data_IF_355734642719
#
_entry.id   IF_355734642719
#
_cell.length_a   1.000
_cell.length_b   1.000
_cell.length_c   1.000
_cell.angle_alpha   90.00
_cell.angle_beta   90.00
_cell.angle_gamma   90.00
#
_symmetry.space_group_name_H-M   'P 1'
#
loop_
_entity.id
_entity.type
_entity.pdbx_description
1 polymer ?
#
# COMPACT_ATOMS: atom_id res chain seq x y z
N UNK A 1 -7.66 8.77 -3.94
CA UNK A 1 -6.85 7.07 -3.40
C UNK A 1 -6.09 7.68 -2.62
N UNK A 2 -6.28 7.02 -1.00
CA UNK A 2 -5.76 7.58 0.28
C UNK A 2 -4.77 7.12 0.27
N UNK A 3 -3.78 7.41 0.36
CA UNK A 3 -2.49 6.56 1.14
C UNK A 3 -2.05 6.89 2.88
N UNK A 4 -1.55 5.59 3.20
CA UNK A 4 -1.37 6.09 4.69
C UNK A 4 0.59 5.65 5.12
N UNK A 5 1.31 6.50 4.95
CA UNK A 5 2.62 6.11 4.67
C UNK A 5 2.74 5.78 6.21
N UNK A 6 3.58 4.82 7.07
CA UNK A 6 3.33 3.89 8.36
C UNK A 6 5.10 4.33 8.20
N UNK A 7 5.62 3.89 9.52
CA UNK A 7 6.45 4.27 9.51
C UNK A 7 7.16 2.71 9.97
N UNK A 8 8.25 2.34 9.34
CA UNK A 8 8.45 1.07 9.13
C UNK A 8 9.89 1.00 10.51
N UNK A 9 9.96 1.37 11.54
CA UNK A 9 10.59 0.92 12.85
C UNK A 9 9.82 0.20 13.80
N UNK A 10 10.30 -0.52 14.37
CA UNK A 10 9.41 -1.79 15.31
C UNK A 10 8.92 -0.76 16.57
N UNK A 11 9.86 -0.16 17.06
CA UNK A 11 9.11 1.16 17.95
C UNK A 11 8.09 2.11 17.72
N UNK A 12 7.66 1.88 16.48
CA UNK A 12 6.53 2.73 16.11
C UNK A 12 5.34 2.15 15.53
N UNK A 13 5.40 0.81 16.01
CA UNK A 13 4.10 -0.39 15.51
C UNK A 13 2.68 0.19 15.80
N UNK A 14 2.52 0.75 17.28
CA UNK A 14 1.52 1.08 17.21
C UNK A 14 0.39 2.25 16.27
N UNK A 15 1.61 3.29 15.72
CA UNK A 15 1.28 4.38 14.59
C UNK A 15 0.81 3.46 13.11
N UNK A 16 1.38 1.96 12.83
CA UNK A 16 1.00 1.83 12.29
C UNK A 16 -0.34 0.74 12.38
N UNK A 17 -0.88 0.12 13.86
CA UNK A 17 -1.78 -0.14 13.83
C UNK A 17 -3.39 0.98 13.93
N UNK A 18 -2.73 2.03 14.13
CA UNK A 18 -3.64 3.11 14.08
C UNK A 18 -3.89 3.15 12.57
N UNK A 19 -2.95 2.93 11.60
CA UNK A 19 -3.29 3.42 10.09
C UNK A 19 -3.89 2.02 9.88
N UNK A 20 -3.77 0.49 9.89
CA UNK A 20 -4.69 -0.46 9.57
C UNK A 20 -5.87 -0.41 9.73
N UNK A 21 -6.06 0.06 10.88
CA UNK A 21 -7.54 0.45 11.12
C UNK A 21 -8.63 1.55 10.37
N UNK A 22 -7.88 1.72 9.77
CA UNK A 22 -8.55 2.92 9.01
C UNK A 22 -8.51 2.63 7.22
N UNK A 23 -7.48 1.73 7.26
CA UNK A 23 -7.01 1.47 5.81
C UNK A 23 -8.11 0.12 5.34
N UNK A 24 -8.31 0.16 3.80
CA UNK A 24 -9.01 -1.60 3.33
C UNK A 24 -8.04 -2.49 3.07
N UNK A 25 -6.68 -2.10 2.76
CA UNK A 25 -5.96 -2.92 2.49
C UNK A 25 -4.31 -2.13 2.56
N UNK A 26 -3.46 -3.27 2.90
CA UNK A 26 -2.09 -3.23 3.00
C UNK A 26 -0.85 -3.23 1.78
N UNK A 27 -0.10 -2.37 1.32
CA UNK A 27 1.16 -2.86 0.73
C UNK A 27 2.35 -3.02 1.60
N UNK A 28 2.66 -4.06 1.61
CA UNK A 28 3.72 -4.60 2.51
C UNK A 28 5.48 -3.84 1.82
N UNK A 29 6.11 -3.36 1.70
CA UNK A 29 7.12 -3.15 1.25
C UNK A 29 8.01 -3.84 1.72
N UNK A 30 8.94 -4.68 0.74
CA UNK A 30 10.14 -5.60 1.12
C UNK A 30 11.39 -5.65 0.30
N UNK A 31 12.75 -4.77 1.08
CA UNK A 31 13.38 -4.60 0.77
C UNK A 31 14.12 -5.97 -0.25
N UNK A 32 14.64 -5.88 -1.43
CA UNK A 32 15.19 -6.98 -2.34
C UNK A 32 16.10 -7.40 -1.94
N UNK A 33 17.30 -6.78 -1.51
CA UNK A 33 18.72 -7.26 -0.69
C UNK A 33 18.60 -8.10 0.67
N UNK A 34 17.73 -7.20 1.53
CA UNK A 34 17.41 -7.81 2.86
C UNK A 34 16.42 -8.57 2.80
N UNK A 35 15.51 -8.80 2.33
CA UNK A 35 14.32 -10.10 2.87
C UNK A 35 13.49 -9.92 3.46
N UNK A 36 12.65 -10.91 4.04
CA UNK A 36 11.83 -11.07 4.98
C UNK A 36 12.40 -10.41 6.42
N UNK A 37 12.35 -9.13 6.92
CA UNK A 37 12.55 -9.15 8.15
C UNK A 37 11.82 -9.09 9.69
N UNK A 38 12.30 -9.16 10.75
CA UNK A 38 11.52 -9.22 12.04
C UNK A 38 10.00 -8.35 11.81
N UNK A 39 10.39 -7.30 11.81
CA UNK A 39 8.93 -6.40 11.06
C UNK A 39 7.92 -6.49 10.19
N UNK A 40 8.67 -6.96 8.87
CA UNK A 40 8.12 -7.48 7.70
C UNK A 40 6.86 -8.56 8.22
N UNK A 41 7.17 -9.65 9.05
CA UNK A 41 6.52 -10.49 9.68
C UNK A 41 5.31 -10.44 10.67
N UNK A 42 6.07 -9.51 11.39
CA UNK A 42 4.81 -8.74 12.45
C UNK A 42 4.10 -7.90 12.16
N UNK A 43 4.34 -7.54 10.75
CA UNK A 43 3.05 -6.38 10.11
C UNK A 43 2.16 -7.04 9.32
N UNK A 44 3.09 -7.95 8.79
CA UNK A 44 2.42 -9.08 7.64
C UNK A 44 0.88 -9.99 8.87
N UNK A 45 1.44 -10.64 10.42
CA UNK A 45 0.92 -10.98 10.80
C UNK A 45 -0.59 -9.99 11.25
N UNK A 46 -0.17 -8.91 11.72
CA UNK A 46 -0.80 -8.22 12.11
C UNK A 46 -2.34 -7.28 11.04
N UNK A 47 -1.79 -7.02 9.83
CA UNK A 47 -2.68 -7.08 8.54
C UNK A 47 -3.87 -8.40 8.46
N UNK A 48 -2.95 -9.63 8.64
CA UNK A 48 -3.87 -10.64 8.43
C UNK A 48 -5.20 -11.10 9.54
N UNK A 49 -4.69 -9.86 10.63
CA UNK A 49 -5.41 -10.74 12.21
C UNK A 49 -6.78 -9.70 12.08
N UNK A 50 -6.20 -8.34 11.29
CA UNK A 50 -7.00 -7.46 10.78
C UNK A 50 -8.34 -7.67 9.70
N UNK A 51 -7.84 -8.89 9.45
CA UNK A 51 -8.42 -9.23 7.94
C UNK A 51 -8.23 -8.18 6.45
N UNK A 52 -6.94 -7.70 6.69
CA UNK A 52 -6.95 -6.62 5.59
C UNK A 52 -6.57 -7.63 4.08
N UNK A 53 -6.81 -7.32 3.26
CA UNK A 53 -6.00 -7.23 1.59
C UNK A 53 -4.85 -6.84 1.56
N UNK A 54 -3.67 -7.85 1.31
CA UNK A 54 -2.43 -7.67 1.42
C UNK A 54 -1.67 -7.61 -0.26
N UNK A 55 -0.89 -6.45 -0.49
CA UNK A 55 -0.53 -6.52 -1.75
C UNK A 55 1.15 -6.54 -1.30
N UNK A 56 2.63 -7.08 -2.20
CA UNK A 56 3.63 -6.75 -2.24
C UNK A 56 4.39 -5.99 -2.74
N UNK A 57 5.35 -5.19 -2.47
CA UNK A 57 5.99 -4.43 -3.34
C UNK A 57 7.20 -4.66 -2.56
N UNK A 58 8.51 -5.52 -3.92
CA UNK A 58 9.55 -5.93 -3.70
C UNK A 58 10.54 -4.50 -4.03
N UNK A 59 11.25 -3.55 -2.92
CA UNK A 59 11.27 -2.75 -3.73
C UNK A 59 13.15 -2.56 -3.34
N UNK A 60 13.42 -1.81 -3.67
CA UNK A 60 15.24 -1.83 -3.80
C UNK A 60 16.17 -2.82 -4.88
N UNK A 61 15.52 -3.20 -6.12
CA UNK A 61 15.72 -4.44 -7.05
C UNK A 61 17.01 -4.14 -7.51
N UNK A 62 17.85 -2.37 -7.31
CA UNK A 62 18.77 -1.65 -7.90
C UNK A 62 19.85 -2.62 -7.09
N UNK A 63 19.93 -2.57 -5.76
CA UNK A 63 20.61 -3.17 -4.83
C UNK A 63 21.05 -4.44 -5.01
N UNK A 64 20.34 -5.43 -5.41
CA UNK A 64 20.86 -6.72 -5.97
C UNK A 64 21.67 -6.68 -7.51
N UNK A 65 21.59 -5.64 -8.13
CA UNK A 65 22.65 -5.31 -9.16
C UNK A 65 23.59 -4.71 -9.19
N UNK A 66 23.79 -3.19 -8.09
CA UNK A 66 24.64 -2.45 -8.07
C UNK A 66 25.61 -2.99 -6.89
N UNK A 67 25.05 -3.24 -5.53
CA UNK A 67 25.72 -3.52 -4.70
C UNK A 67 26.18 -4.80 -4.38
N UNK A 68 25.11 -6.03 -4.89
CA UNK A 68 25.43 -7.23 -4.65
C UNK A 68 25.85 -7.92 -5.70
N UNK A 69 25.69 -7.09 -7.41
CA UNK A 69 26.38 -7.58 -8.50
C UNK A 69 26.01 -9.05 -8.78
N UNK A 70 24.90 -9.71 -8.06
CA UNK A 70 24.36 -10.86 -8.43
C UNK A 70 24.30 -11.10 -9.82
N UNK A 71 24.35 -12.11 -10.38
CA UNK A 71 23.82 -12.54 -11.70
C UNK A 71 22.26 -13.02 -11.66
N UNK A 72 21.78 -12.48 -12.88
CA UNK A 72 20.51 -12.41 -13.16
C UNK A 72 19.12 -13.97 -12.33
N UNK A 73 20.05 -14.88 -12.73
CA UNK A 73 19.56 -16.25 -11.93
C UNK A 73 19.46 -16.08 -10.97
N UNK A 74 20.43 -15.81 -9.83
CA UNK A 74 20.77 -15.34 -8.46
C UNK A 74 19.63 -14.67 -7.92
N UNK A 75 19.40 -13.59 -8.37
CA UNK A 75 18.79 -12.48 -8.26
C UNK A 75 17.18 -12.64 -8.75
N UNK A 76 16.86 -13.75 -9.35
CA UNK A 76 15.84 -14.25 -9.64
C UNK A 76 15.06 -15.03 -8.68
N UNK A 77 16.14 -16.27 -8.29
CA UNK A 77 16.25 -16.81 -7.03
C UNK A 77 16.13 -16.12 -5.69
N UNK A 78 16.44 -15.27 -5.33
CA UNK A 78 16.26 -14.28 -4.43
C UNK A 78 14.83 -13.79 -4.11
N UNK A 79 14.42 -13.04 -5.16
CA UNK A 79 12.81 -12.54 -5.48
C UNK A 79 11.95 -14.18 -4.95
N UNK A 80 12.07 -14.90 -5.74
CA UNK A 80 11.14 -15.97 -5.86
C UNK A 80 11.19 -16.19 -3.83
N UNK A 81 12.50 -16.43 -3.17
CA UNK A 81 12.95 -16.57 -2.16
C UNK A 81 12.19 -15.69 -1.20
N UNK A 82 12.13 -14.83 -1.25
CA UNK A 82 10.89 -13.46 -0.11
C UNK A 82 9.77 -13.84 -0.65
N UNK A 83 9.61 -14.25 -2.41
CA UNK A 83 7.82 -14.24 -2.09
C UNK A 83 7.46 -15.56 -1.20
N UNK A 84 8.23 -16.88 -1.23
CA UNK A 84 7.89 -18.21 -0.74
C UNK A 84 7.69 -17.93 0.52
N UNK A 85 8.61 -17.59 1.26
CA UNK A 85 8.86 -16.70 2.53
C UNK A 85 7.52 -16.19 3.25
N UNK A 86 7.07 -15.04 2.60
CA UNK A 86 6.49 -14.65 2.87
C UNK A 86 4.64 -15.42 2.73
N UNK A 87 4.99 -16.27 1.53
CA UNK A 87 3.76 -17.41 1.13
C UNK A 87 3.78 -17.98 2.67
N UNK A 88 4.89 -18.42 3.13
CA UNK A 88 5.16 -19.41 4.23
C UNK A 88 4.45 -18.68 5.52
N UNK A 89 4.69 -17.38 5.66
CA UNK A 89 4.28 -16.65 6.67
C UNK A 89 2.61 -16.80 7.02
N UNK A 90 2.29 -16.33 5.75
CA UNK A 90 0.83 -16.42 5.16
C UNK A 90 -0.38 -17.77 5.48
N UNK A 91 0.36 -18.84 5.28
CA UNK A 91 -0.19 -20.51 5.59
C UNK A 91 0.05 -20.45 6.54
N UNK A 92 1.13 -19.85 7.24
CA UNK A 92 1.09 -20.45 9.24
C UNK A 92 0.41 -19.11 10.12
N UNK A 93 -0.18 -18.59 9.67
CA UNK A 93 -0.59 -17.09 10.39
C UNK A 93 -2.61 -17.12 9.55
N UNK A 94 -2.97 -17.63 8.95
CA UNK A 94 -3.67 -17.39 8.17
C UNK A 94 -4.93 -18.67 8.44
N UNK A 95 -6.46 -18.15 9.16
CA UNK A 95 -6.66 -19.17 9.60
C UNK A 95 -8.12 -19.98 8.75
N UNK A 96 -8.14 -19.08 7.83
CA UNK A 96 -9.03 -19.46 6.66
C UNK A 96 -8.67 -20.80 6.53
N UNK A 97 -9.91 -21.75 5.35
CA UNK A 97 -9.44 -22.78 4.57
C UNK A 97 -8.33 -22.20 2.86
N UNK A 98 -8.87 -21.14 2.73
CA UNK A 98 -7.77 -20.87 1.49
C UNK A 98 -7.23 -19.60 1.89
N UNK A 99 -6.08 -19.66 1.78
CA UNK A 99 -5.12 -18.12 2.43
C UNK A 99 -4.59 -17.61 1.34
N UNK A 100 -4.74 -15.80 1.23
CA UNK A 100 -4.57 -15.26 0.22
C UNK A 100 -3.27 -15.83 -0.36
N UNK A 101 -3.12 -16.13 -1.95
CA UNK A 101 -1.51 -16.35 -2.57
C UNK A 101 -1.26 -15.06 -2.78
N UNK A 102 0.59 -14.83 -2.16
CA UNK A 102 1.25 -13.62 -3.17
C UNK A 102 2.17 -14.62 -4.50
N UNK A 103 1.36 -13.68 -5.82
CA UNK A 103 2.24 -14.02 -6.32
C UNK A 103 2.43 -13.50 -7.67
N UNK A 104 3.30 -13.05 -8.59
CA UNK A 104 3.45 -11.64 -9.38
C UNK A 104 2.30 -12.33 -10.85
N UNK A 105 1.75 -13.56 -10.46
CA UNK A 105 1.03 -13.77 -11.79
C UNK A 105 -0.22 -13.59 -11.48
N UNK A 106 -0.67 -13.40 -10.55
CA UNK A 106 -2.28 -12.73 -9.81
C UNK A 106 -1.79 -11.33 -9.65
N UNK A 107 -0.69 -10.62 -10.36
CA UNK A 107 -0.79 -9.38 -10.31
C UNK A 107 -1.04 -8.20 -8.87
N UNK A 108 -0.85 -9.00 -8.04
CA UNK A 108 -0.99 -8.47 -6.42
C UNK A 108 1.04 -7.99 -5.76
N UNK A 109 1.58 -8.27 -6.41
CA UNK A 109 2.97 -8.23 -6.29
C UNK A 109 3.75 -7.26 -7.80
N UNK A 110 4.15 -6.00 -7.06
CA UNK A 110 5.19 -5.29 -8.06
C UNK A 110 6.85 -5.16 -7.25
N UNK A 111 7.42 -4.58 -8.22
CA UNK A 111 9.28 -4.80 -8.32
C UNK A 111 9.71 -3.24 -8.39
N UNK A 112 10.15 -3.18 -7.81
CA UNK A 112 10.47 -1.59 -7.82
C UNK A 112 11.76 -1.23 -7.49
N UNK A 113 12.10 0.31 -7.76
CA UNK A 113 13.52 1.04 -7.09
C UNK A 113 13.21 2.62 -7.04
N UNK A 114 12.43 2.81 -6.17
CA UNK A 114 12.25 3.92 -5.40
C UNK A 114 13.07 4.98 -5.92
N UNK A 115 14.19 4.91 -5.58
CA UNK A 115 15.41 5.71 -6.05
C UNK A 115 15.84 6.26 -7.41
N UNK A 116 15.09 5.06 -8.39
CA UNK A 116 15.59 5.34 -9.67
C UNK A 116 14.45 4.90 -10.77
N UNK A 117 13.06 5.22 -9.90
CA UNK A 117 11.82 5.16 -10.63
C UNK A 117 11.62 4.34 -11.15
N UNK A 118 11.86 3.23 -10.92
CA UNK A 118 11.64 1.73 -11.33
C UNK A 118 10.46 1.28 -10.51
N UNK A 119 9.16 1.08 -11.53
CA UNK A 119 8.22 0.24 -10.93
C UNK A 119 7.64 -0.64 -12.49
N UNK A 120 7.53 -1.79 -11.74
CA UNK A 120 6.40 -2.47 -12.76
C UNK A 120 6.38 -3.61 -12.13
N UNK A 121 4.89 -3.98 -13.05
CA UNK A 121 4.36 -5.58 -12.51
C UNK A 121 4.51 -6.06 -13.93
N UNK A 122 4.53 -7.49 -13.42
CA UNK A 122 4.66 -8.41 -15.20
C UNK A 122 3.70 -7.79 -16.57
N UNK A 123 2.05 -7.47 -16.01
CA UNK A 123 1.47 -7.08 -17.16
C UNK A 123 1.65 -5.68 -17.34
N UNK A 124 2.28 -4.27 -16.56
CA UNK A 124 2.78 -3.46 -16.92
C UNK A 124 4.28 -3.57 -17.87
N UNK A 125 4.70 -4.15 -17.69
CA UNK A 125 6.42 -4.95 -17.71
C UNK A 125 5.82 -5.74 -20.14
N UNK A 126 5.07 -6.45 -19.29
CA UNK A 126 4.35 -6.72 -20.83
C UNK A 126 3.40 -5.80 -21.62
N UNK A 127 3.06 -4.73 -21.04
CA UNK A 127 2.44 -3.79 -21.75
C UNK A 127 3.33 -3.10 -22.64
N UNK A 128 4.63 -2.49 -21.88
CA UNK A 128 5.98 -2.16 -22.56
C UNK A 128 6.00 -2.70 -23.82
N UNK A 129 6.24 -4.17 -23.64
CA UNK A 129 6.58 -5.09 -24.44
C UNK A 129 5.36 -4.78 -26.25
N UNK A 130 4.29 -4.89 -25.60
CA UNK A 130 3.33 -4.42 -26.82
C UNK A 130 3.05 -3.09 -27.43
N UNK A 131 3.97 -2.24 -26.77
CA UNK A 131 3.77 -0.78 -26.87
C UNK A 131 5.13 -0.75 -28.16
N UNK A 132 6.52 -1.67 -28.30
CA UNK A 132 7.19 -1.45 -29.16
C UNK A 132 6.77 -2.68 -30.17
N UNK A 133 6.17 -3.44 -29.78
CA UNK A 133 6.35 -4.96 -30.93
C UNK A 133 4.61 -4.82 -31.04
N UNK A 134 3.95 -4.53 -32.06
CA UNK A 134 2.51 -4.89 -32.21
C UNK A 134 2.22 -6.50 -32.94
N UNK A 135 1.26 -6.73 -31.85
CA UNK A 135 0.87 -8.26 -31.61
C UNK A 135 0.87 -9.40 -30.67
N UNK A 136 1.64 -8.67 -30.01
CA UNK A 136 1.80 -9.19 -28.58
C UNK A 136 0.41 -8.95 -27.86
N UNK A 137 0.06 -10.41 -27.21
CA UNK A 137 -1.12 -10.02 -26.43
C UNK A 137 -0.25 -10.02 -25.11
N UNK A 138 -0.55 -9.20 -24.04
CA UNK A 138 0.46 -8.26 -23.39
C UNK A 138 -0.10 -9.06 -22.00
N UNK A 139 -2.11 -9.56 -21.23
CA UNK A 139 -2.32 -10.18 -20.53
C UNK A 139 -1.96 -11.63 -20.68
N UNK A 140 -1.92 -12.33 -21.70
CA UNK A 140 -1.42 -13.77 -22.21
C UNK A 140 0.13 -14.02 -21.86
N UNK A 141 0.88 -12.76 -22.02
CA UNK A 141 2.14 -13.15 -21.80
C UNK A 141 2.75 -12.88 -20.44
N UNK A 142 1.95 -11.72 -19.69
CA UNK A 142 2.32 -11.23 -17.73
C UNK A 142 2.04 -12.95 -17.57
N UNK A 143 0.69 -13.72 -17.96
CA UNK A 143 0.57 -15.20 -17.34
C UNK A 143 2.09 -15.92 -17.16
N UNK A 144 2.95 -15.86 -18.01
CA UNK A 144 4.24 -16.61 -18.62
C UNK A 144 5.46 -16.29 -18.44
N UNK A 145 5.39 -15.21 -17.67
CA UNK A 145 6.20 -14.30 -17.64
C UNK A 145 7.23 -14.60 -15.69
N UNK A 146 6.65 -15.21 -15.37
CA UNK A 146 6.87 -15.73 -13.71
C UNK A 146 7.04 -17.18 -13.77
N UNK A 147 7.99 -17.56 -13.18
CA UNK A 147 7.78 -19.61 -12.46
C UNK A 147 8.42 -19.95 -13.05
N UNK A 148 8.68 -21.83 -13.45
CA UNK A 148 9.56 -22.50 -14.23
C UNK A 148 8.80 -22.70 -15.40
N UNK A 149 9.15 -21.39 -16.25
CA UNK A 149 8.44 -21.02 -17.69
C UNK A 149 9.86 -21.02 -18.49
N UNK A 150 10.13 -21.57 -19.34
CA UNK A 150 11.45 -20.93 -20.25
C UNK A 150 10.92 -20.60 -21.78
N UNK A 151 11.42 -19.90 -22.52
CA UNK A 151 11.33 -19.48 -24.36
C UNK A 151 11.72 -20.19 -25.06
N UNK A 152 11.20 -20.94 -25.72
CA UNK A 152 11.93 -21.81 -26.88
C UNK A 152 11.72 -21.12 -28.06
N UNK A 153 13.52 -20.33 -28.48
CA UNK A 153 13.63 -19.78 -29.98
C UNK A 153 13.11 -19.98 -30.90
N UNK A 154 13.35 -21.51 -31.20
CA UNK A 154 13.05 -22.37 -32.04
C UNK A 154 11.68 -22.15 -32.88
N UNK A 155 10.48 -22.68 -31.22
CA UNK A 155 9.31 -23.01 -32.04
C UNK A 155 8.31 -21.82 -31.15
N UNK A 156 9.14 -20.52 -30.92
CA UNK A 156 8.81 -19.21 -30.45
C UNK A 156 7.67 -19.38 -29.68
N UNK A 157 7.38 -20.56 -28.54
CA UNK A 157 6.53 -20.94 -27.57
C UNK A 157 6.87 -21.23 -26.26
N UNK A 158 5.99 -20.82 -25.17
CA UNK A 158 7.07 -20.42 -24.44
C UNK A 158 6.43 -22.24 -23.70
N UNK A 159 7.62 -22.96 -23.05
CA UNK A 159 7.41 -24.14 -22.75
C UNK A 159 8.41 -23.98 -21.21
N UNK A 160 7.22 -25.56 -19.93
CA UNK A 160 7.19 -25.63 -18.81
C UNK A 160 9.04 -26.88 -19.01
N UNK A 161 9.10 -27.40 -19.32
CA UNK A 161 10.39 -28.06 -19.69
C UNK A 161 11.62 -26.96 -20.20
N UNK A 162 12.91 -27.18 -19.68
CA UNK A 162 13.49 -26.23 -20.24
C UNK A 162 14.63 -26.78 -21.86
N UNK A 163 14.37 -26.34 -22.48
CA UNK A 163 14.31 -27.20 -23.99
C UNK A 163 16.24 -27.18 -24.15
N UNK A 164 16.64 -26.62 -23.46
CA UNK A 164 18.38 -26.63 -23.73
C UNK A 164 18.64 -26.74 -22.07
N UNK A 165 19.78 -27.25 -20.87
CA UNK A 165 20.51 -27.05 -20.29
C UNK A 165 21.01 -25.65 -19.77
N UNK A 166 20.99 -24.44 -20.50
CA UNK A 166 21.30 -23.30 -20.37
C UNK A 166 20.05 -22.06 -20.75
N UNK A 167 18.88 -22.56 -21.25
CA UNK A 167 18.10 -21.73 -21.24
C UNK A 167 17.12 -21.46 -20.12
N UNK A 168 16.97 -19.80 -20.14
CA UNK A 168 16.94 -19.04 -18.87
C UNK A 168 15.43 -18.80 -18.86
N UNK A 169 15.07 -19.04 -17.37
CA UNK A 169 13.47 -18.50 -17.09
C UNK A 169 13.18 -17.18 -17.61
N UNK A 170 11.92 -17.10 -18.42
CA UNK A 170 11.07 -16.00 -18.80
C UNK A 170 10.98 -14.95 -18.22
N UNK A 171 11.62 -15.30 -16.54
CA UNK A 171 11.39 -13.68 -15.90
C UNK A 171 12.72 -13.53 -16.15
N UNK A 172 13.86 -14.31 -15.89
CA UNK A 172 15.18 -13.65 -16.58
C UNK A 172 15.47 -12.77 -17.86
N UNK A 173 15.10 -13.81 -18.99
CA UNK A 173 15.13 -13.81 -20.37
C UNK A 173 14.34 -11.79 -20.45
N UNK A 174 13.34 -11.74 -20.38
CA UNK A 174 12.19 -10.89 -20.58
C UNK A 174 12.29 -9.83 -19.60
N UNK A 175 12.83 -9.56 -18.52
CA UNK A 175 12.80 -8.76 -17.49
C UNK A 175 14.07 -8.43 -16.69
N UNK A 176 14.74 -9.36 -16.15
CA UNK A 176 16.26 -9.01 -15.20
C UNK A 176 17.25 -8.94 -16.76
N UNK A 177 17.43 -9.41 -17.70
CA UNK A 177 18.57 -9.58 -18.38
C UNK A 177 18.74 -7.75 -19.11
N UNK A 178 17.38 -7.51 -19.70
CA UNK A 178 17.27 -6.09 -19.94
C UNK A 178 17.31 -4.86 -18.88
N UNK A 179 17.21 -5.37 -17.77
CA UNK A 179 17.41 -4.36 -16.41
C UNK A 179 18.58 -4.14 -16.23
N UNK A 180 19.43 -5.22 -16.46
CA UNK A 180 20.88 -5.53 -15.93
C UNK A 180 21.50 -4.93 -17.20
N UNK A 181 21.27 -4.83 -18.13
CA UNK A 181 21.47 -4.32 -19.11
C UNK A 181 21.65 -2.78 -19.49
N UNK A 182 20.74 -2.23 -18.85
CA UNK A 182 20.35 -0.86 -19.07
C UNK A 182 20.78 -0.08 -17.73
N UNK A 183 21.13 -0.65 -16.47
CA UNK A 183 22.11 -0.31 -15.72
C UNK A 183 23.66 -0.67 -15.64
N UNK A 184 23.75 -1.34 -16.46
CA UNK A 184 24.89 -1.74 -16.51
C UNK A 184 25.93 -0.46 -17.44
N UNK A 185 24.83 -0.61 -18.91
CA UNK A 185 25.16 0.57 -19.21
C UNK A 185 25.53 1.86 -18.89
N UNK A 186 24.69 2.28 -18.25
CA UNK A 186 24.82 3.19 -17.19
C UNK A 186 25.75 3.71 -16.03
N UNK A 187 26.29 2.47 -15.44
CA UNK A 187 27.76 2.80 -14.97
C UNK A 187 28.97 1.99 -15.54
N UNK A 188 28.94 1.74 -16.51
CA UNK A 188 29.82 1.56 -17.03
C UNK A 188 30.63 1.86 -18.10
N UNK A 189 30.40 3.69 -18.05
CA UNK A 189 30.99 4.76 -18.56
C UNK A 189 30.20 5.24 -20.11
N UNK A 190 29.58 6.17 -19.75
CA UNK A 190 27.98 6.75 -21.26
C UNK A 190 28.43 6.93 -22.27
N UNK A 191 29.55 7.08 -22.88
CA UNK A 191 30.02 8.27 -23.83
C UNK A 191 29.29 7.64 -25.21
N UNK A 192 29.70 6.42 -25.57
CA UNK A 192 29.16 5.46 -27.31
C UNK A 192 28.06 4.60 -26.82
N UNK A 193 27.96 3.58 -26.11
CA UNK A 193 27.21 2.56 -26.30
C UNK A 193 25.95 3.02 -25.78
N UNK A 194 25.49 3.95 -24.77
CA UNK A 194 24.74 4.04 -24.15
C UNK A 194 24.04 4.72 -24.98
N UNK A 195 24.03 5.53 -26.01
CA UNK A 195 23.39 6.41 -27.12
C UNK A 195 22.44 5.23 -28.14
N UNK A 196 23.08 4.59 -28.65
CA UNK A 196 22.85 3.41 -29.17
C UNK A 196 21.35 2.55 -28.44
N UNK A 197 21.89 1.86 -27.11
CA UNK A 197 20.98 1.80 -26.33
C UNK A 197 19.74 2.60 -25.86
N UNK A 198 19.87 3.56 -25.70
CA UNK A 198 18.91 4.95 -25.47
C UNK A 198 17.94 4.68 -27.39
N UNK A 199 18.85 4.81 -28.09
CA UNK A 199 18.05 4.84 -29.58
C UNK A 199 16.90 3.79 -29.75
N UNK A 200 17.32 2.24 -28.95
CA UNK A 200 17.21 1.19 -29.38
C UNK A 200 15.85 1.17 -28.64
N UNK A 201 15.93 1.43 -26.98
CA UNK A 201 14.45 2.12 -26.10
C UNK A 201 13.70 2.88 -26.61
N UNK A 202 13.98 3.57 -27.90
CA UNK A 202 13.60 5.17 -28.15
C UNK A 202 13.02 6.30 -27.07
N UNK A 203 14.56 6.39 -26.26
CA UNK A 203 14.90 7.72 -25.07
C UNK A 203 15.59 8.09 -25.39
N UNK A 204 14.71 9.67 -25.98
CA UNK A 204 15.26 10.83 -25.94
C UNK A 204 16.03 11.23 -25.34
N UNK A 205 17.40 11.39 -25.02
CA UNK A 205 18.19 12.26 -24.32
C UNK A 205 19.20 13.57 -24.54
N UNK A 206 18.66 14.92 -24.22
CA UNK A 206 19.73 16.10 -24.25
C UNK A 206 21.34 15.73 -24.06
N UNK A 207 22.43 16.89 -24.71
CA UNK A 207 23.87 16.68 -24.71
C UNK A 207 23.74 17.32 -22.95
N UNK A 208 22.97 17.57 -22.63
CA UNK A 208 23.53 18.42 -21.18
C UNK A 208 23.09 17.37 -20.02
N UNK A 209 21.51 16.52 -20.07
CA UNK A 209 21.03 15.58 -19.42
C UNK A 209 21.87 14.28 -19.53
N UNK A 210 23.01 13.94 -20.52
CA UNK A 210 24.24 13.06 -20.46
C UNK A 210 25.18 13.46 -19.78
N UNK A 211 25.38 14.65 -19.13
CA UNK A 211 26.14 14.87 -18.46
C UNK A 211 25.67 14.91 -16.71
N UNK A 212 24.80 14.33 -16.90
CA UNK A 212 24.32 14.70 -15.58
C UNK A 212 25.29 13.08 -14.93
N UNK A 213 25.30 13.45 -12.98
CA UNK A 213 26.22 12.23 -12.43
C UNK A 213 25.32 10.84 -12.63
N UNK A 214 25.80 9.62 -12.41
CA UNK A 214 25.60 8.78 -13.14
C UNK A 214 24.07 8.27 -12.29
N UNK A 215 23.67 8.55 -10.87
CA UNK A 215 23.15 8.49 -10.26
C UNK A 215 21.64 8.78 -10.50
N UNK A 216 21.59 10.75 -11.10
CA UNK A 216 20.67 11.57 -11.53
C UNK A 216 20.12 11.05 -12.88
N UNK A 217 21.29 10.46 -13.44
CA UNK A 217 21.33 9.75 -15.24
C UNK A 217 20.19 8.91 -15.42
N UNK A 218 20.72 7.97 -14.21
CA UNK A 218 19.75 6.42 -14.14
C UNK A 218 18.38 6.34 -13.69
N UNK A 219 18.36 7.67 -13.00
CA UNK A 219 17.14 8.02 -12.83
C UNK A 219 16.34 8.75 -13.68
N UNK A 220 17.02 9.35 -14.62
CA UNK A 220 15.82 9.74 -15.56
C UNK A 220 15.68 9.03 -16.36
N UNK A 221 16.89 8.14 -17.09
CA UNK A 221 16.88 7.12 -17.91
C UNK A 221 15.61 6.60 -17.86
N UNK A 222 15.55 5.83 -16.62
CA UNK A 222 13.87 4.84 -15.40
C UNK A 222 12.98 5.01 -15.95
N UNK A 223 12.84 6.67 -15.29
CA UNK A 223 11.90 7.35 -15.41
C UNK A 223 10.91 7.81 -16.58
N UNK A 224 11.86 7.54 -17.83
CA UNK A 224 11.51 8.16 -19.24
C UNK A 224 10.95 6.45 -19.73
N UNK A 225 11.90 5.23 -19.50
CA UNK A 225 11.79 4.18 -19.65
C UNK A 225 10.04 3.54 -19.09
N UNK A 226 10.10 3.67 -17.64
CA UNK A 226 8.94 3.17 -16.92
C UNK A 226 7.79 3.79 -17.42
N UNK A 227 7.97 5.59 -16.90
CA UNK A 227 6.91 6.37 -17.08
C UNK A 227 6.25 6.49 -15.28
N UNK A 228 5.90 6.81 -15.47
CA UNK A 228 4.66 7.11 -14.11
C UNK A 228 4.19 5.53 -13.21
N UNK A 229 4.34 5.80 -11.78
CA UNK A 229 3.73 4.68 -10.90
C UNK A 229 2.45 3.85 -11.40
N UNK A 230 2.15 4.17 -12.46
CA UNK A 230 0.91 3.51 -12.46
C UNK A 230 0.54 2.28 -12.68
N UNK A 231 1.88 1.22 -12.23
CA UNK A 231 1.73 0.11 -11.59
C UNK A 231 1.44 -0.05 -10.40
N UNK A 232 1.87 0.49 -9.28
CA UNK A 232 1.57 0.48 -7.88
C UNK A 232 -0.21 1.13 -7.95
N UNK A 233 -0.60 1.82 -8.72
CA UNK A 233 -2.01 2.33 -8.31
C UNK A 233 -2.90 0.77 -9.25
N UNK A 234 -2.84 0.24 -10.39
CA UNK A 234 -3.09 -0.74 -10.72
C UNK A 234 -3.15 -2.05 -9.93
N UNK A 235 -2.11 -2.33 -8.85
CA UNK A 235 -2.29 -3.00 -7.93
C UNK A 235 -3.40 -2.81 -7.30
N UNK A 236 -3.11 -1.60 -6.30
CA UNK A 236 -4.05 -1.04 -5.29
C UNK A 236 -6.16 -1.59 -5.99
N UNK A 237 -6.06 -1.32 -6.89
CA UNK A 237 -7.35 -0.91 -7.51
C UNK A 237 -7.65 -2.07 -7.81
N UNK A 238 -6.83 -3.33 -8.60
CA UNK A 238 -7.35 -4.50 -8.37
C UNK A 238 -7.15 -5.73 -7.50
N UNK A 239 -6.67 -5.16 -6.19
CA UNK A 239 -6.07 -5.90 -5.05
C UNK A 239 -7.13 -5.39 -4.07
N UNK A 240 -6.65 -4.22 -3.99
CA UNK A 240 -7.62 -3.74 -2.67
C UNK A 240 -8.92 -3.55 -2.85
N UNK A 241 -9.96 -3.71 -2.10
CA UNK A 241 -11.26 -3.91 -2.19
C UNK A 241 -12.25 -2.41 -2.08
N UNK A 242 -12.66 -1.45 -2.72
CA UNK A 242 -13.27 -0.56 -2.26
C UNK A 242 -14.15 -0.68 -1.20
N UNK A 243 -13.83 0.45 -0.40
CA UNK A 243 -14.53 1.04 0.87
C UNK A 243 -16.14 0.71 0.64
N UNK A 244 -16.81 0.83 -0.18
CA UNK A 244 -18.30 0.21 -0.38
C UNK A 244 -17.89 -1.67 -0.27
N UNK A 245 -17.24 -1.94 -1.19
CA UNK A 245 -17.11 -3.84 -1.05
C UNK A 245 -16.68 -3.99 0.30
N UNK A 246 -15.78 -3.40 0.65
CA UNK A 246 -14.94 -3.84 2.11
C UNK A 246 -15.50 -3.47 3.43
N UNK A 247 -16.89 -2.68 3.59
CA UNK A 247 -17.31 -1.88 4.59
C UNK A 247 -17.93 -2.78 5.20
N UNK A 248 -18.51 -4.31 4.77
CA UNK A 248 -19.42 -5.60 5.91
C UNK A 248 -18.57 -6.03 6.48
N UNK A 249 -16.92 -6.15 5.70
CA UNK A 249 -16.01 -6.91 6.51
C UNK A 249 -14.98 -6.15 7.46
N UNK A 250 -14.89 -5.05 6.90
CA UNK A 250 -14.39 -3.84 8.37
C UNK A 250 -15.41 -4.00 9.18
N UNK A 251 -16.83 -3.47 9.52
CA UNK A 251 -17.95 -3.35 10.24
C UNK A 251 -18.06 -4.46 11.49
N UNK A 252 -18.11 -5.60 10.41
CA UNK A 252 -18.21 -6.84 11.14
C UNK A 252 -16.51 -7.00 12.53
N UNK A 253 -15.94 -6.42 11.91
CA UNK A 253 -14.74 -6.69 12.55
C UNK A 253 -13.86 -5.70 13.47
N UNK A 254 -14.38 -4.18 13.03
CA UNK A 254 -14.41 -3.20 14.30
C UNK A 254 -15.21 -2.54 14.97
N UNK A 255 -16.40 -2.89 14.97
CA UNK A 255 -17.92 -2.89 15.43
C UNK A 255 -18.19 -3.39 16.51
N UNK A 256 -18.55 -2.69 17.84
CA UNK A 256 -18.97 -3.51 19.24
C UNK A 256 -19.95 -3.61 19.23
N UNK A 257 -21.39 -3.18 18.99
CA UNK A 257 -22.56 -2.88 18.70
C UNK A 257 -23.34 -4.24 17.64
N UNK A 258 -24.85 -4.67 17.48
CA UNK A 258 -25.55 -5.41 16.55
C UNK A 258 -24.88 -4.70 15.32
N UNK A 259 -24.65 -6.24 14.41
CA UNK A 259 -25.08 -5.63 12.92
C UNK A 259 -25.80 -5.54 12.19
N UNK A 260 -26.86 -5.95 13.34
CA UNK A 260 -28.29 -5.95 12.83
C UNK A 260 -29.18 -4.53 13.14
N UNK A 261 -28.18 -3.68 13.49
CA UNK A 261 -28.54 -1.65 14.12
C UNK A 261 -28.48 -1.22 12.75
N UNK A 262 -29.69 -0.46 12.65
CA UNK A 262 -29.55 0.88 11.87
C UNK A 262 -28.52 1.36 11.02
N UNK A 263 -27.59 1.71 12.52
CA UNK A 263 -26.33 2.27 12.14
C UNK A 263 -25.28 1.23 11.31
N UNK A 264 -25.18 0.18 11.91
CA UNK A 264 -24.39 -0.83 11.30
C UNK A 264 -24.68 -1.29 9.52
N UNK A 265 -26.16 -1.05 9.59
CA UNK A 265 -26.61 -1.28 7.99
C UNK A 265 -26.26 -0.12 7.18
N UNK A 266 -25.99 0.89 7.76
CA UNK A 266 -25.65 1.98 7.04
C UNK A 266 -24.50 2.65 7.06
N UNK A 267 -23.60 1.99 8.13
CA UNK A 267 -22.32 1.53 7.59
C UNK A 267 -21.50 0.54 6.69
N UNK A 268 -22.36 -0.51 6.71
CA UNK A 268 -22.10 -1.41 5.92
C UNK A 268 -22.30 -0.87 3.93
N UNK A 269 -23.69 -0.48 4.10
CA UNK A 269 -23.86 0.11 2.90
C UNK A 269 -22.81 1.62 2.20
N UNK A 270 -22.36 1.77 3.35
CA UNK A 270 -21.08 3.11 3.16
C UNK A 270 -22.32 4.29 2.97
N UNK A 271 -23.20 4.58 3.13
CA UNK A 271 -24.25 5.34 2.87
C UNK A 271 -23.77 6.78 3.15
N UNK A 272 -23.77 7.99 1.88
CA UNK A 272 -23.38 9.07 2.32
C UNK A 272 -24.38 10.08 2.88
N UNK A 273 -25.50 9.91 2.86
CA UNK A 273 -26.72 10.58 3.61
C UNK A 273 -27.57 9.84 4.56
N UNK A 274 -27.02 8.22 4.82
CA UNK A 274 -27.21 8.13 6.21
C UNK A 274 -26.96 8.61 7.80
N UNK A 275 -27.17 8.30 8.78
CA UNK A 275 -26.70 8.35 9.53
C UNK A 275 -25.03 9.01 9.95
N UNK A 276 -24.84 9.78 10.38
CA UNK A 276 -23.24 10.06 10.27
C UNK A 276 -22.56 9.02 11.49
N UNK A 277 -21.58 8.38 10.93
CA UNK A 277 -20.82 7.73 11.78
C UNK A 277 -19.12 7.56 11.39
N UNK A 278 -18.17 8.85 12.65
CA UNK A 278 -17.20 8.80 12.03
C UNK A 278 -15.99 7.89 13.07
N UNK A 279 -15.24 7.10 12.84
CA UNK A 279 -13.92 6.39 13.58
C UNK A 279 -12.58 7.20 13.24
N UNK A 280 -12.42 7.36 14.78
CA UNK A 280 -11.06 8.53 14.42
C UNK A 280 -10.02 7.53 15.45
N UNK A 281 -8.66 7.33 14.89
CA UNK A 281 -7.63 6.86 15.36
C UNK A 281 -6.50 7.38 15.57
N UNK A 282 -6.11 8.78 15.32
CA UNK A 282 -5.00 9.39 15.48
C UNK A 282 -5.21 10.66 15.55
N UNK A 283 -4.21 11.50 16.02
CA UNK A 283 -4.19 13.07 16.32
C UNK A 283 -2.71 13.60 15.85
N UNK A 284 -2.97 14.50 15.13
CA UNK A 284 -1.70 14.94 14.47
C UNK A 284 -1.88 16.84 15.50
N UNK A 285 -0.30 16.83 15.97
CA UNK A 285 -0.43 18.66 16.31
C UNK A 285 -0.38 19.38 15.38
N UNK A 286 -1.31 20.66 15.67
CA UNK A 286 -1.12 21.70 14.67
C UNK A 286 0.26 22.26 14.38
N UNK A 287 0.66 23.11 14.07
CA UNK A 287 2.46 23.46 13.34
C UNK A 287 2.43 24.61 14.75
N UNK A 288 1.66 25.27 15.67
CA UNK A 288 1.60 25.80 17.27
C UNK A 288 1.75 25.07 18.25
N UNK A 289 2.07 24.10 18.24
CA UNK A 289 1.56 22.99 19.07
C UNK A 289 0.49 23.15 20.24
N UNK A 290 -0.42 24.00 19.79
CA UNK A 290 -1.46 24.31 20.49
C UNK A 290 -2.79 23.38 20.57
N UNK A 291 -3.08 22.57 19.56
CA UNK A 291 -4.73 21.79 19.11
C UNK A 291 -3.92 20.86 18.55
N UNK A 292 -4.84 19.80 18.57
CA UNK A 292 -4.87 18.72 17.69
C UNK A 292 -5.79 18.52 16.87
N UNK A 293 -5.21 18.23 15.43
CA UNK A 293 -6.03 17.59 14.58
C UNK A 293 -6.59 16.46 14.55
N UNK A 294 -7.99 15.71 15.27
CA UNK A 294 -8.23 14.46 15.12
C UNK A 294 -8.29 13.94 13.37
N UNK A 295 -7.92 12.84 12.83
CA UNK A 295 -7.63 12.15 12.14
C UNK A 295 -8.84 10.87 11.93
N UNK A 296 -9.40 10.32 10.98
CA UNK A 296 -10.41 9.71 11.10
C UNK A 296 -10.52 9.03 9.85
N UNK A 297 -11.61 7.79 9.37
CA UNK A 297 -12.43 7.87 8.54
C UNK A 297 -13.98 7.94 8.76
N UNK A 298 -14.44 8.40 7.66
CA UNK A 298 -15.79 8.64 7.90
C UNK A 298 -16.60 7.05 7.33
N UNK A 299 -17.37 6.59 8.37
CA UNK A 299 -18.09 5.36 7.80
C UNK A 299 -19.45 5.42 7.03
N UNK A 300 -20.12 6.37 7.37
CA UNK A 300 -21.13 6.93 7.28
C UNK A 300 -21.99 7.74 7.06
N UNK A 301 -22.26 8.74 6.60
CA UNK A 301 -23.26 9.70 6.31
C UNK A 301 -21.80 10.89 5.78
N UNK A 302 -22.32 12.32 5.82
CA UNK A 302 -21.42 13.29 5.73
C UNK A 302 -21.34 14.34 6.53
N UNK A 303 -20.22 14.36 6.89
CA UNK A 303 -19.37 15.03 7.91
C UNK A 303 -19.46 16.74 7.78
N UNK A 304 -20.03 17.76 7.95
CA UNK A 304 -20.08 19.37 7.41
C UNK A 304 -19.51 19.86 8.81
N UNK A 305 -18.27 20.74 8.10
CA UNK A 305 -17.63 21.61 8.79
C UNK A 305 -18.89 22.77 9.52
N UNK A 306 -18.61 22.81 11.01
CA UNK A 306 -19.66 23.60 12.18
C UNK A 306 -20.52 22.74 12.63
N UNK A 307 -20.76 21.84 12.17
CA UNK A 307 -21.70 20.32 12.56
C UNK A 307 -21.54 19.78 13.54
N UNK A 308 -22.79 19.99 15.17
CA UNK A 308 -22.62 19.65 16.19
C UNK A 308 -22.59 18.16 16.08
N UNK A 309 -21.71 17.56 16.89
CA UNK A 309 -21.40 15.87 16.86
C UNK A 309 -21.15 15.42 18.23
N UNK A 310 -21.69 14.42 18.29
CA UNK A 310 -21.51 13.80 20.04
C UNK A 310 -20.55 12.67 19.85
N UNK A 311 -18.93 13.09 20.65
CA UNK A 311 -18.13 11.59 20.38
C UNK A 311 -18.87 11.05 21.87
N UNK A 312 -17.68 9.65 20.95
CA UNK A 312 -17.66 8.88 22.28
C UNK A 312 -16.18 7.88 22.36
N UNK A 313 -15.59 8.13 23.65
CA UNK A 313 -14.21 7.56 24.15
C UNK A 313 -14.77 6.15 24.12
N UNK A 314 -13.45 5.61 24.70
CA UNK A 314 -13.23 4.29 24.79
C UNK A 314 -13.95 3.29 25.82
N UNK A 315 -14.37 4.44 27.01
CA UNK A 315 -14.89 3.76 28.32
C UNK A 315 -16.61 3.72 27.87
N UNK A 316 -17.26 4.80 27.01
CA UNK A 316 -18.53 4.59 26.62
C UNK A 316 -19.49 3.30 26.91
N UNK A 317 -20.10 3.46 27.15
CA UNK A 317 -20.93 2.46 27.04
C UNK A 317 -22.18 2.70 27.19
N UNK A 318 -23.33 2.26 26.72
CA UNK A 318 -24.89 2.66 26.65
C UNK A 318 -25.70 2.73 28.21
N UNK A 319 -25.00 2.01 29.45
CA UNK A 319 -25.23 2.48 30.24
C UNK A 319 -24.63 3.52 31.11
N UNK A 320 -23.21 3.83 30.37
CA UNK A 320 -22.12 4.74 31.27
C UNK A 320 -21.81 6.01 30.31
N UNK A 321 -22.47 6.89 30.08
CA UNK A 321 -22.55 8.15 28.91
C UNK A 321 -21.27 9.15 29.34
N UNK A 322 -20.91 8.84 30.51
CA UNK A 322 -20.39 10.13 31.28
C UNK A 322 -18.73 10.20 30.77
N UNK A 323 -18.03 9.20 29.48
CA UNK A 323 -17.39 9.65 28.54
C UNK A 323 -18.19 9.68 26.65
N UNK A 324 -19.07 10.78 27.15
CA UNK A 324 -19.58 11.41 25.78
C UNK A 324 -19.48 13.18 26.18
N UNK A 325 -19.05 13.57 25.11
CA UNK A 325 -19.35 14.96 25.05
C UNK A 325 -19.68 15.39 23.68
N UNK A 326 -20.48 16.57 23.70
CA UNK A 326 -21.02 17.17 22.33
C UNK A 326 -19.86 18.22 22.19
N UNK A 327 -19.57 18.04 21.17
CA UNK A 327 -18.88 19.12 20.84
C UNK A 327 -19.09 19.88 19.12
N UNK A 328 -18.84 20.84 18.90
CA UNK A 328 -18.97 21.92 17.54
C UNK A 328 -17.58 21.05 16.29
N UNK A 329 -17.66 21.08 15.47
CA UNK A 329 -16.87 20.61 14.52
C UNK A 329 -16.07 21.96 13.94
N UNK A 330 -14.77 22.26 14.10
CA UNK A 330 -14.64 23.48 14.11
C UNK A 330 -14.22 23.55 12.00
N UNK A 331 -13.06 23.45 11.15
CA UNK A 331 -12.80 23.35 10.14
C UNK A 331 -12.67 21.68 9.91
N UNK A 332 -12.65 21.01 8.54
CA UNK A 332 -12.56 19.89 7.91
C UNK A 332 -11.38 20.14 6.95
N UNK A 333 -10.01 19.21 7.07
CA UNK A 333 -9.12 18.91 5.84
C UNK A 333 -8.80 17.42 5.25
N UNK A 334 -8.70 17.76 4.50
CA UNK A 334 -7.79 16.51 3.15
C UNK A 334 -6.40 16.89 3.66
N UNK A 335 -5.81 15.71 3.98
CA UNK A 335 -4.51 15.68 3.46
C UNK A 335 -3.75 15.26 3.39
N UNK A 336 -2.46 15.86 2.67
CA UNK A 336 -1.91 15.53 1.11
C UNK A 336 -0.40 15.65 1.92
N UNK A 337 -0.20 14.89 2.66
CA UNK A 337 1.20 14.77 3.40
C UNK A 337 1.81 16.51 4.10
N UNK A 338 2.42 17.08 2.99
CA UNK A 338 3.15 18.67 3.09
C UNK A 338 2.20 19.85 3.87
N UNK A 339 0.97 19.30 2.99
CA UNK A 339 -0.30 20.61 2.86
C UNK A 339 -1.32 19.58 3.04
N UNK A 340 -2.44 20.96 3.76
CA UNK A 340 -3.48 20.38 3.66
C UNK A 340 -4.75 21.29 2.69
N UNK A 341 -6.19 21.01 2.42
CA UNK A 341 -6.88 20.82 2.03
C UNK A 341 -8.20 21.41 2.68
N UNK A 342 -8.62 22.89 3.11
CA UNK A 342 -9.74 22.99 3.81
C UNK A 342 -10.64 22.74 2.18
N UNK A 343 -12.27 21.78 3.91
CA UNK A 343 -13.16 21.06 2.89
C UNK A 343 -13.99 21.75 3.49
N UNK A 344 -15.77 21.85 3.25
CA UNK A 344 -16.68 22.30 3.99
C UNK A 344 -16.94 20.73 4.36
N UNK A 345 -17.22 19.77 3.24
CA UNK A 345 -18.52 18.51 4.07
C UNK A 345 -16.99 17.16 2.79
N UNK A 346 -17.30 16.61 4.33
CA UNK A 346 -16.68 15.12 3.62
C UNK A 346 -17.54 13.70 3.94
N UNK A 347 -17.54 13.22 2.57
CA UNK A 347 -18.77 11.82 2.45
C UNK A 347 -17.76 10.79 2.87
N UNK A 348 -18.59 9.67 3.45
CA UNK A 348 -18.47 8.18 3.57
C UNK A 348 -17.45 7.65 2.27
N UNK A 349 -16.76 6.81 3.39
CA UNK A 349 -15.70 6.12 2.48
C UNK A 349 -13.99 7.07 2.49
N UNK A 350 -14.28 8.32 3.16
CA UNK A 350 -12.87 8.79 2.86
C UNK A 350 -12.42 9.22 4.66
N UNK A 351 -11.03 9.59 4.47
CA UNK A 351 -9.89 10.43 5.51
C UNK A 351 -11.15 11.65 5.61
N UNK A 352 -10.37 12.00 6.79
CA UNK A 352 -10.78 13.58 7.53
C UNK A 352 -9.95 14.18 8.62
N UNK A 353 -8.86 14.99 8.25
CA UNK A 353 -8.47 15.89 9.43
C UNK A 353 -9.68 16.81 10.37
N UNK A 354 -9.95 16.96 11.42
CA UNK A 354 -10.86 17.60 12.33
C UNK A 354 -10.44 18.39 13.61
N UNK A 355 -10.98 20.07 13.09
CA UNK A 355 -10.08 20.93 14.16
C UNK A 355 -11.90 20.96 15.39
N UNK A 356 -11.05 21.30 16.67
CA UNK A 356 -12.06 21.57 17.57
C UNK A 356 -12.25 20.65 18.26
N UNK A 357 -12.41 18.96 18.19
CA UNK A 357 -12.99 18.03 18.60
C UNK A 357 -12.01 17.11 19.54
N UNK A 358 -10.58 18.16 19.98
CA UNK A 358 -9.55 17.04 20.26
C UNK A 358 -9.80 16.91 22.10
N UNK A 359 -10.22 17.57 22.24
CA UNK A 359 -10.19 17.76 24.24
C UNK A 359 -10.75 16.58 24.74
N UNK A 360 -11.49 15.55 24.70
CA UNK A 360 -12.24 14.81 24.42
C UNK A 360 -11.55 13.14 24.26
N UNK A 361 -10.70 13.37 23.49
CA UNK A 361 -10.08 12.18 22.82
C UNK A 361 -8.80 12.06 23.15
N UNK A 362 -8.79 10.69 23.78
CA UNK A 362 -7.71 10.32 24.04
C UNK A 362 -6.60 9.46 23.32
N UNK A 363 -6.94 7.99 22.75
CA UNK A 363 -6.57 7.50 21.60
C UNK A 363 -7.16 7.86 20.14
N UNK A 364 -8.47 6.37 20.31
CA UNK A 364 -9.54 6.83 19.48
C UNK A 364 -11.18 7.22 20.15
N UNK A 365 -11.71 7.37 18.80
CA UNK A 365 -13.66 7.66 19.41
C UNK A 365 -14.31 7.13 18.26
N UNK A 366 -15.24 7.16 18.67
CA UNK A 366 -16.61 7.03 17.85
C UNK A 366 -17.13 8.26 17.91
N UNK A 367 -17.47 8.96 16.79
CA UNK A 367 -18.35 10.43 16.30
C UNK A 367 -19.31 10.04 15.63
N UNK A 368 -20.52 11.03 16.03
CA UNK A 368 -22.04 10.08 15.78
C UNK A 368 -22.25 11.53 15.74
N UNK A 369 -23.66 11.94 15.02
CA UNK A 369 -24.83 12.75 14.88
C UNK A 369 -25.01 13.35 16.37
N UNK A 370 -25.18 14.36 16.39
CA UNK A 370 -25.63 14.82 17.89
C UNK A 370 -27.13 14.74 18.38
N UNK A 371 -28.01 14.58 17.08
CA UNK A 371 -29.17 14.08 17.10
C UNK A 371 -29.84 12.94 17.11
N UNK A 372 -29.02 11.67 17.16
CA UNK A 372 -29.34 10.78 17.15
C UNK A 372 -29.23 9.84 18.79
N UNK A 373 -30.51 10.13 18.72
CA UNK A 373 -31.27 9.11 20.11
C UNK A 373 -31.53 7.68 20.47
N UNK A 374 -31.24 6.64 19.46
CA UNK A 374 -31.29 5.30 19.51
C UNK A 374 -30.17 4.60 20.57
N UNK A 375 -29.77 3.65 20.91
CA UNK A 375 -28.57 3.14 21.38
C UNK A 375 -27.46 3.25 20.34
N UNK A 376 -26.65 3.87 20.92
CA UNK A 376 -25.04 3.75 20.58
C UNK A 376 -24.14 2.92 20.81
N UNK A 377 -23.49 2.63 20.16
CA UNK A 377 -21.70 1.33 20.46
C UNK A 377 -20.80 2.37 19.79
N UNK A 378 -19.77 1.88 20.53
CA UNK A 378 -18.19 2.53 20.13
C UNK A 378 -17.44 0.86 18.94
N UNK A 379 -16.69 2.03 18.53
CA UNK A 379 -15.51 0.83 17.79
C UNK A 379 -14.70 0.57 18.90
N UNK A 380 -14.38 -1.34 18.61
CA UNK A 380 -13.55 -1.50 18.96
C UNK A 380 -12.11 -0.70 19.12
N UNK A 381 -11.24 -0.61 20.84
CA UNK A 381 -10.46 -0.39 20.65
C UNK A 381 -8.93 -0.44 19.77
N UNK A 382 -7.85 -0.21 19.49
CA UNK A 382 -6.80 -0.31 18.77
C UNK A 382 -5.97 -1.65 19.71
N UNK A 383 -6.03 -2.80 18.88
CA UNK A 383 -5.22 -4.01 19.25
C UNK A 383 -3.90 -4.32 18.81
N UNK A 384 -3.31 -3.31 19.76
CA UNK A 384 -1.79 -3.15 19.77
C UNK A 384 -0.84 -4.34 19.75
N UNK A 385 -0.05 -4.71 18.73
CA UNK A 385 0.79 -5.56 18.53
C UNK A 385 2.17 -5.51 19.50
N UNK A 386 1.97 -4.59 20.16
CA UNK A 386 3.19 -4.51 21.25
C UNK A 386 2.68 -3.58 22.93
N UNK A 387 3.61 -4.50 23.93
CA UNK A 387 3.59 -3.62 24.97
C UNK A 387 3.96 -2.36 25.28
N UNK A 388 3.58 -1.53 25.83
CA UNK A 388 3.82 -0.35 26.60
C UNK A 388 5.03 -0.58 27.72
N UNK A 389 6.21 -1.15 27.38
CA UNK A 389 7.08 -2.19 28.19
C UNK A 389 8.03 -0.94 29.49
N UNK A 390 8.54 0.13 28.23
CA UNK A 390 9.78 0.99 28.90
C UNK A 390 8.72 1.92 29.87
N UNK A 391 8.99 2.22 31.23
CA UNK A 391 8.56 3.60 32.23
C UNK A 391 9.71 4.38 32.39
N UNK A 392 9.48 5.57 31.74
CA UNK A 392 10.25 6.54 31.93
C UNK A 392 9.77 7.65 33.20
N UNK A 393 10.66 7.82 34.46
CA UNK A 393 9.98 9.19 35.36
C UNK A 393 10.70 10.10 34.62
N UNK A 394 9.65 11.15 34.42
CA UNK A 394 8.91 12.48 33.94
C UNK A 394 9.14 13.40 35.08
#
# INVERSE_FOLDING_TARGET
MNFFDTPGHVNFSDEVTAAIRLCDGVVLFVDAAEGVMLNTERLLKHALQENLTIAVCINKIDRLMLELKLPPQDAYYKIRHILDEINGIIKTHCNSSEPPLISPLLNNVCFSSSQYNICFTLKSFAQLYASYYPGVDYPEFAKRLWGDIYFNRTSRKFVKKAPTGQTQRTFIEFILEPLYKIISQVVGDADENLAKVLDELGIVVSKSEMKLNIRSLMRLICSRFFGDFNCLIDICVNVIPSPVENARNKVQHIWKGPIESPLAESMIECDQKGTLVVHTTKQYSSQDGTAFNVFGLVLSGTLEAKQSVKILGENYSSFDEEDSRIMSVGKLWISEGRYTIEVNRVPAGNWVLIEGIDQPISKTSTIVDARFDDELFIFNPLKFNTQSVIKIAV
#
